data_IF_822477570454
#
_entry.id   IF_822477570454
#
_cell.length_a   1.000
_cell.length_b   1.000
_cell.length_c   1.000
_cell.angle_alpha   90.00
_cell.angle_beta   90.00
_cell.angle_gamma   90.00
#
_symmetry.space_group_name_H-M   'P 1'
#
loop_
_entity.id
_entity.type
_entity.pdbx_description
1 polymer ?
#
# COMPACT_ATOMS: atom_id res chain seq x y z
N UNK A 1 -14.54 26.82 2.47
CA UNK A 1 -14.68 25.22 1.63
C UNK A 1 -13.15 24.75 2.16
N UNK A 2 -13.30 23.95 2.58
CA UNK A 2 -12.04 22.99 2.32
C UNK A 2 -11.91 22.39 1.02
N UNK A 3 -10.45 22.18 0.46
CA UNK A 3 -10.52 21.71 -0.89
C UNK A 3 -10.52 20.14 -0.68
N UNK A 4 -10.78 19.33 -1.78
CA UNK A 4 -11.47 17.91 -2.06
C UNK A 4 -10.17 17.18 -1.89
N UNK A 5 -10.19 16.60 -1.01
CA UNK A 5 -9.31 15.19 -1.02
C UNK A 5 -8.55 15.19 -2.26
N UNK A 6 -7.12 14.39 -2.29
CA UNK A 6 -6.54 14.17 -3.79
C UNK A 6 -7.12 12.71 -3.96
N UNK A 7 -7.27 12.15 -4.95
CA UNK A 7 -7.92 10.98 -5.46
C UNK A 7 -6.34 9.91 -5.17
N UNK A 8 -6.36 8.94 -4.25
CA UNK A 8 -5.29 8.26 -4.03
C UNK A 8 -5.64 6.55 -4.77
N UNK A 9 -4.97 6.46 -5.21
CA UNK A 9 -4.66 4.62 -5.66
C UNK A 9 -3.95 3.54 -4.48
N UNK A 10 -4.56 2.97 -4.07
CA UNK A 10 -3.77 1.81 -3.14
C UNK A 10 -3.61 0.24 -4.11
N UNK A 11 -2.18 0.22 -4.41
CA UNK A 11 -1.77 -1.28 -4.62
C UNK A 11 -1.46 -1.85 -4.15
N UNK A 12 -1.87 -3.52 -3.85
CA UNK A 12 -1.89 -4.27 -2.70
C UNK A 12 -1.21 -6.06 -3.62
N UNK A 13 0.41 -5.85 -3.82
CA UNK A 13 0.72 -7.01 -4.72
C UNK A 13 -0.21 -8.74 -3.60
N UNK A 14 -1.21 -9.04 -4.41
CA UNK A 14 -1.98 -10.06 -4.00
C UNK A 14 -1.07 -11.25 -4.97
N UNK A 15 -0.26 -11.66 -5.40
CA UNK A 15 0.23 -12.48 -6.39
C UNK A 15 0.26 -14.05 -5.55
N UNK A 16 0.01 -15.08 -5.46
CA UNK A 16 -0.07 -16.08 -4.56
C UNK A 16 1.14 -17.26 -4.94
N UNK A 17 1.80 -17.85 -4.44
CA UNK A 17 2.70 -18.28 -4.39
C UNK A 17 3.80 -18.41 -3.48
N UNK A 18 4.30 -19.64 -2.87
CA UNK A 18 5.38 -19.17 -1.80
C UNK A 18 6.27 -18.65 -1.73
N UNK A 19 6.92 -17.77 -2.83
CA UNK A 19 7.74 -16.58 -2.87
C UNK A 19 7.04 -15.30 -3.27
N UNK A 20 5.84 -15.08 -3.32
CA UNK A 20 4.89 -14.51 -3.39
C UNK A 20 4.10 -13.53 -2.54
N UNK A 21 3.78 -12.11 -2.55
CA UNK A 21 3.08 -11.70 -1.50
C UNK A 21 1.97 -12.33 -1.04
N UNK A 22 1.08 -12.81 -2.02
CA UNK A 22 -0.20 -13.44 -1.48
C UNK A 22 0.25 -14.77 -0.95
N UNK A 23 1.48 -15.56 -0.81
CA UNK A 23 1.40 -16.35 0.32
C UNK A 23 2.27 -15.76 1.38
N UNK A 24 2.05 -14.63 2.03
CA UNK A 24 2.77 -13.27 2.73
C UNK A 24 2.00 -13.00 4.16
N UNK A 25 0.82 -13.47 3.42
CA UNK A 25 -0.68 -12.98 3.81
C UNK A 25 -1.20 -11.38 3.39
N UNK A 26 -1.26 -10.92 1.95
CA UNK A 26 -1.42 -10.14 1.54
C UNK A 26 -2.62 -9.65 1.18
N UNK A 27 -3.32 -11.37 1.40
CA UNK A 27 -5.05 -10.87 0.81
C UNK A 27 -5.67 -10.17 2.17
N UNK A 28 -5.22 -10.87 3.28
CA UNK A 28 -5.49 -10.22 4.58
C UNK A 28 -5.29 -8.58 4.32
N UNK A 29 -4.42 -7.99 4.02
CA UNK A 29 -4.17 -6.92 4.15
C UNK A 29 -4.96 -6.31 2.95
N UNK A 30 -5.37 -6.70 2.19
CA UNK A 30 -6.26 -5.97 1.18
C UNK A 30 -7.37 -6.01 1.78
N UNK A 31 -7.71 -6.79 2.18
CA UNK A 31 -9.62 -7.04 3.19
C UNK A 31 -9.30 -6.06 3.85
N UNK A 32 -8.41 -5.78 4.55
CA UNK A 32 -8.62 -5.19 6.50
C UNK A 32 -8.49 -3.79 5.51
N UNK A 33 -7.57 -3.55 4.49
CA UNK A 33 -7.46 -2.44 3.64
C UNK A 33 -9.03 -1.69 3.02
N UNK A 34 -9.60 -2.70 2.67
CA UNK A 34 -10.92 -2.08 1.84
C UNK A 34 -11.57 -2.13 3.31
N UNK A 35 -11.82 -2.95 4.18
CA UNK A 35 -12.26 -2.74 5.14
C UNK A 35 -12.66 -1.41 5.87
N UNK A 36 -11.04 -1.00 6.03
CA UNK A 36 -11.01 0.45 6.63
C UNK A 36 -11.29 1.30 5.53
N UNK A 37 -11.31 1.80 4.61
CA UNK A 37 -11.50 2.42 3.75
C UNK A 37 -13.00 2.47 3.66
N UNK A 38 -14.39 1.33 3.52
CA UNK A 38 -15.63 1.75 3.91
C UNK A 38 -15.77 1.98 5.09
N UNK A 39 -15.35 1.71 6.07
CA UNK A 39 -15.94 1.65 7.62
C UNK A 39 -15.69 3.34 7.85
N UNK A 40 -14.83 4.21 7.37
CA UNK A 40 -14.15 5.76 7.58
C UNK A 40 -15.00 6.32 5.95
N UNK A 41 -15.50 6.00 5.39
CA UNK A 41 -16.34 6.19 3.96
C UNK A 41 -14.72 7.43 3.11
N UNK A 42 -14.00 6.59 3.17
CA UNK A 42 -12.97 6.82 2.17
C UNK A 42 -13.26 7.37 0.87
N UNK A 43 -14.22 8.10 0.00
CA UNK A 43 -14.86 7.92 -1.15
C UNK A 43 -13.02 8.23 -2.12
N UNK A 44 -12.71 8.88 -1.73
CA UNK A 44 -11.06 9.77 -2.53
C UNK A 44 -9.93 8.25 -2.91
N UNK A 45 -10.48 7.46 -1.95
CA UNK A 45 -9.50 6.12 -2.28
C UNK A 45 -9.87 4.92 -2.67
N UNK A 46 -9.07 4.33 -3.61
CA UNK A 46 -9.61 3.01 -4.66
C UNK A 46 -8.07 2.46 -4.27
N UNK A 47 -8.63 1.40 -4.09
CA UNK A 47 -8.24 -0.23 -3.71
C UNK A 47 -7.99 -1.19 -5.46
N UNK A 48 -6.69 -1.62 -5.14
CA UNK A 48 -6.33 -2.77 -6.33
C UNK A 48 -5.60 -3.92 -5.84
N UNK A 49 -5.89 -5.12 -6.19
CA UNK A 49 -4.66 -6.02 -6.61
C UNK A 49 -4.02 -5.60 -7.31
N UNK A 50 -2.53 -6.11 -7.52
CA UNK A 50 -1.86 -5.89 -8.15
C UNK A 50 -1.25 -7.17 -8.30
N UNK A 51 -0.57 -7.76 -9.49
CA UNK A 51 0.36 -8.89 -9.64
C UNK A 51 2.25 -8.65 -9.01
N UNK A 52 2.96 -9.41 -8.90
CA UNK A 52 4.10 -9.82 -8.38
C UNK A 52 4.58 -8.68 -9.31
N UNK A 53 5.99 -7.91 -8.29
CA UNK A 53 6.65 -6.68 -9.11
C UNK A 53 7.78 -7.22 -8.58
N UNK A 54 8.27 -8.06 -8.05
CA UNK A 54 9.80 -8.43 -8.42
C UNK A 54 10.33 -8.48 -6.39
N UNK A 55 9.39 -7.70 -5.72
CA UNK A 55 9.61 -7.63 -4.80
C UNK A 55 9.10 -8.21 -3.17
N UNK A 56 9.65 -9.32 -3.54
CA UNK A 56 8.51 -10.61 -2.96
C UNK A 56 9.73 -11.05 -1.60
N UNK A 57 10.62 -10.27 -1.72
CA UNK A 57 11.37 -10.38 -0.45
C UNK A 57 11.49 -9.29 0.71
N UNK A 58 10.66 -8.55 0.45
CA UNK A 58 10.10 -7.20 1.01
C UNK A 58 8.41 -7.37 1.48
N UNK A 59 7.85 -8.39 0.81
CA UNK A 59 6.82 -8.28 1.23
C UNK A 59 6.18 -8.58 2.23
N UNK A 60 4.56 -8.64 2.61
CA UNK A 60 3.34 -8.27 1.63
C UNK A 60 4.07 -6.59 1.05
N UNK A 61 3.20 -6.13 0.04
CA UNK A 61 3.68 -5.13 -0.32
C UNK A 61 2.62 -3.53 -1.03
N UNK A 62 2.38 -2.98 -0.42
CA UNK A 62 1.11 -1.73 -1.14
C UNK A 62 2.28 -0.72 -1.40
N UNK A 63 1.44 -0.47 -2.13
CA UNK A 63 1.89 0.93 -3.13
C UNK A 63 0.60 2.01 -2.85
N UNK A 64 1.15 3.49 -2.66
CA UNK A 64 -0.33 4.60 -2.58
C UNK A 64 0.34 5.42 -3.80
N UNK A 65 -0.63 5.55 -4.83
CA UNK A 65 -0.41 6.75 -5.61
C UNK A 65 -1.41 7.84 -5.82
N UNK A 66 -1.25 9.25 -5.99
CA UNK A 66 0.21 9.45 -6.65
C UNK A 66 1.60 9.89 -6.14
N UNK A 67 1.39 9.52 -4.67
CA UNK A 67 2.23 9.53 -3.58
C UNK A 67 4.09 8.97 -4.38
N UNK A 68 3.71 8.17 -4.95
CA UNK A 68 4.76 6.84 -5.04
C UNK A 68 5.94 6.20 -3.86
N UNK A 69 4.47 6.02 -2.52
CA UNK A 69 5.03 5.69 -1.19
C UNK A 69 5.20 4.13 -1.26
N UNK A 70 5.93 3.37 -1.08
CA UNK A 70 6.27 1.96 -1.20
C UNK A 70 6.16 1.50 0.70
N UNK A 71 5.60 0.81 0.77
CA UNK A 71 5.65 -0.35 1.79
C UNK A 71 5.57 -1.73 1.76
N UNK A 72 6.28 -2.13 3.05
CA UNK A 72 6.83 -3.37 2.55
C UNK A 72 6.86 -4.10 4.23
N UNK A 73 7.16 -5.43 4.17
CA UNK A 73 6.86 -6.20 5.11
C UNK A 73 5.60 -5.77 5.95
N UNK A 74 4.75 -5.68 5.30
CA UNK A 74 3.53 -5.40 6.28
C UNK A 74 2.70 -6.69 7.01
N UNK A 75 2.25 -6.51 7.95
CA UNK A 75 0.66 -7.25 8.83
C UNK A 75 -0.02 -6.66 8.47
N UNK A 76 -1.72 -7.49 8.52
CA UNK A 76 -2.63 -6.61 8.37
C UNK A 76 -3.06 -5.25 9.72
N UNK A 77 -2.51 -5.59 11.04
CA UNK A 77 -2.59 -4.19 11.99
C UNK A 77 -1.73 -3.94 11.44
N UNK A 78 -0.91 -3.29 10.70
CA UNK A 78 -0.28 -2.10 10.18
C UNK A 78 -1.82 -1.29 9.47
N UNK A 79 -2.35 -1.78 8.55
CA UNK A 79 -3.12 -1.11 7.42
C UNK A 79 -3.65 -0.13 8.34
N UNK A 80 -4.50 0.12 9.38
CA UNK A 80 -5.17 1.02 10.16
C UNK A 80 -3.99 2.47 10.47
N UNK A 81 -3.17 1.91 10.75
CA UNK A 81 -1.89 3.47 10.87
C UNK A 81 -1.66 4.14 9.49
N UNK A 82 -1.47 3.00 8.52
CA UNK A 82 -1.49 3.38 6.92
C UNK A 82 -2.23 4.60 6.55
N UNK A 83 -3.95 3.41 7.08
CA UNK A 83 -5.04 5.05 6.33
C UNK A 83 -5.31 5.76 7.53
N UNK A 84 -5.01 5.75 8.31
CA UNK A 84 -5.29 7.02 9.26
C UNK A 84 -3.97 8.13 9.20
N UNK A 85 -2.87 7.49 8.90
CA UNK A 85 -1.86 8.73 8.94
C UNK A 85 -1.53 9.29 7.37
N UNK A 86 -1.80 7.89 6.69
CA UNK A 86 -1.41 8.30 5.12
C UNK A 86 -2.48 9.00 4.46
N UNK A 87 -3.20 7.67 4.28
CA UNK A 87 -4.64 8.18 3.40
C UNK A 87 -5.73 9.60 3.90
N UNK A 88 -5.76 9.28 4.81
CA UNK A 88 -6.50 10.75 5.54
C UNK A 88 -5.37 11.54 5.89
N UNK A 89 -4.33 11.07 6.74
CA UNK A 89 -3.55 12.78 6.82
C UNK A 89 -2.65 13.38 5.80
N UNK A 90 -2.22 12.45 4.96
CA UNK A 90 -1.31 12.50 4.00
C UNK A 90 0.09 12.49 4.17
N UNK A 91 0.23 11.86 5.42
CA UNK A 91 1.60 11.68 5.84
C UNK A 91 2.44 10.34 5.63
N UNK A 92 3.18 9.73 5.03
CA UNK A 92 3.44 8.69 4.86
C UNK A 92 4.22 7.95 6.49
N UNK A 93 3.67 6.47 6.59
CA UNK A 93 4.32 6.20 7.64
C UNK A 93 5.80 5.37 7.49
N UNK A 94 6.84 5.75 8.05
CA UNK A 94 8.09 6.20 7.91
C UNK A 94 8.48 4.69 8.06
N UNK A 95 8.34 4.28 9.25
CA UNK A 95 8.62 2.39 9.74
C UNK A 95 8.87 1.72 9.01
N UNK A 96 7.39 1.77 7.62
CA UNK A 96 6.99 0.91 7.12
C UNK A 96 7.60 0.98 5.62
N UNK A 97 7.76 2.19 5.44
CA UNK A 97 8.71 2.84 4.15
C UNK A 97 9.89 1.88 3.56
N UNK A 98 9.64 1.17 2.43
CA UNK A 98 10.55 0.45 1.81
C UNK A 98 11.18 0.90 0.15
N UNK A 99 12.31 0.91 -0.13
CA UNK A 99 12.63 1.39 -1.53
C UNK A 99 12.61 0.19 -2.15
N UNK A 100 12.41 0.10 -3.19
CA UNK A 100 12.19 -0.80 -4.08
C UNK A 100 13.35 -1.10 -4.97
N UNK A 101 13.42 -2.59 -4.89
CA UNK A 101 14.82 -2.49 -5.95
C UNK A 101 14.98 -2.81 -7.27
N UNK A 102 16.17 -2.62 -8.12
CA UNK A 102 16.30 -3.14 -9.53
C UNK A 102 15.95 -1.42 -9.99
N UNK A 103 15.52 -1.85 -11.66
CA UNK A 103 15.18 -1.05 -12.38
C UNK A 103 13.23 -0.01 -11.44
N UNK A 104 12.68 -0.09 -10.26
CA UNK A 104 12.13 0.45 -9.84
C UNK A 104 12.64 1.28 -9.23
N UNK A 105 14.11 1.63 -8.88
CA UNK A 105 14.44 1.93 -7.63
C UNK A 105 14.29 3.18 -7.81
N UNK A 106 15.70 3.75 -7.43
CA UNK A 106 15.86 4.90 -6.76
C UNK A 106 15.99 6.04 -8.00
N UNK A 107 16.57 5.52 -9.09
CA UNK A 107 16.55 6.62 -10.49
C UNK A 107 15.66 7.07 -10.86
N UNK A 108 14.40 6.56 -10.67
CA UNK A 108 13.40 7.13 -10.91
C UNK A 108 13.09 7.86 -10.19
N UNK A 109 13.21 8.03 -9.08
CA UNK A 109 12.55 8.94 -7.74
C UNK A 109 13.48 10.19 -7.71
N UNK A 110 14.38 10.61 -8.91
CA UNK A 110 15.24 11.57 -7.90
C UNK A 110 14.80 12.79 -8.95
#
# INVERSE_FOLDING_TARGET
>A
MAPLPRALHVFVCTTSGRHHCGGQGSERILQRLRDEVERRGLAHVRTTRMGCNLQHHQGPILIVYPDGVWYGRLRPEDVPEIVERHLVGGEPVERLRIVPDGAWGSTALT
#
